data_IF_409927029910
#
_entry.id   IF_409927029910
#
_cell.length_a   1.000
_cell.length_b   1.000
_cell.length_c   1.000
_cell.angle_alpha   90.00
_cell.angle_beta   90.00
_cell.angle_gamma   90.00
#
_symmetry.space_group_name_H-M   'P 1'
#
loop_
_entity.id
_entity.type
_entity.pdbx_description
1 polymer ?
#
# COMPACT_ATOMS: atom_id res chain seq x y z
N UNK A 1 -4.57 -8.82 7.43
CA UNK A 1 -3.64 -9.58 7.84
C UNK A 1 -2.84 -8.84 8.94
N UNK A 2 -3.50 -7.85 9.26
CA UNK A 2 -3.30 -7.03 10.83
C UNK A 2 -3.09 -8.27 11.78
N UNK A 3 -3.87 -9.32 11.85
CA UNK A 3 -3.98 -10.29 13.02
C UNK A 3 -3.74 -11.29 12.92
N UNK A 4 -2.65 -11.64 11.77
CA UNK A 4 -1.79 -13.30 11.58
C UNK A 4 -0.09 -13.24 11.83
N UNK A 5 0.82 -11.96 11.68
CA UNK A 5 1.54 -11.70 12.05
C UNK A 5 1.75 -10.52 13.06
N UNK A 6 1.69 -11.21 14.41
CA UNK A 6 1.88 -10.28 15.68
C UNK A 6 3.02 -10.78 16.91
N UNK A 7 3.50 -10.05 17.83
CA UNK A 7 4.22 -10.67 18.54
C UNK A 7 3.68 -11.94 19.23
N UNK A 8 2.23 -11.77 19.90
CA UNK A 8 1.49 -12.57 20.02
C UNK A 8 1.70 -13.81 19.01
N UNK A 9 0.85 -13.92 18.24
CA UNK A 9 0.91 -14.44 16.86
C UNK A 9 2.23 -15.43 17.04
N UNK A 10 3.11 -14.86 16.56
CA UNK A 10 4.71 -15.15 16.74
C UNK A 10 5.42 -16.16 17.94
N UNK A 11 5.10 -15.67 18.79
CA UNK A 11 5.23 -16.37 20.44
C UNK A 11 4.71 -18.02 20.22
N UNK A 12 3.15 -17.52 19.98
CA UNK A 12 2.63 -19.18 20.19
C UNK A 12 3.24 -20.01 18.71
N UNK A 13 3.95 -20.12 17.85
CA UNK A 13 4.51 -20.23 16.87
C UNK A 13 6.07 -20.81 17.09
N UNK A 14 6.54 -19.95 18.36
CA UNK A 14 8.20 -20.72 18.54
C UNK A 14 9.02 -19.53 17.61
N UNK A 15 8.12 -18.52 16.91
CA UNK A 15 9.10 -18.23 16.27
C UNK A 15 9.67 -16.70 17.04
N UNK A 16 10.44 -15.85 16.55
CA UNK A 16 10.70 -14.13 17.01
C UNK A 16 10.11 -13.11 16.13
N UNK A 17 9.24 -12.45 16.86
CA UNK A 17 8.46 -11.64 15.69
C UNK A 17 9.66 -10.07 14.76
N UNK A 18 10.67 -10.30 15.75
CA UNK A 18 11.39 -8.96 15.30
C UNK A 18 12.13 -9.97 14.07
N UNK A 19 12.50 -10.89 13.65
CA UNK A 19 13.19 -11.40 12.67
C UNK A 19 11.67 -11.35 11.30
N UNK A 20 10.29 -12.21 11.61
CA UNK A 20 9.51 -12.35 10.68
C UNK A 20 9.11 -10.59 10.23
N UNK A 21 8.74 -10.19 11.22
CA UNK A 21 8.15 -8.45 11.01
C UNK A 21 9.64 -7.88 10.04
N UNK A 22 11.15 -8.01 10.45
CA UNK A 22 12.26 -6.94 9.59
C UNK A 22 12.07 -7.91 8.06
N UNK A 23 11.62 -9.23 7.88
CA UNK A 23 11.97 -9.70 6.79
C UNK A 23 10.18 -9.31 5.56
N UNK A 24 9.43 -9.13 6.47
CA UNK A 24 7.99 -8.50 6.10
C UNK A 24 8.02 -7.08 5.69
N UNK A 25 8.96 -6.42 6.37
CA UNK A 25 9.04 -4.98 6.00
C UNK A 25 10.14 -4.83 5.00
N UNK A 26 11.31 -5.34 4.73
CA UNK A 26 11.86 -5.62 3.53
C UNK A 26 11.17 -6.44 2.29
N UNK A 27 10.67 -7.06 2.40
CA UNK A 27 9.29 -8.02 1.42
C UNK A 27 8.37 -6.92 0.74
N UNK A 28 8.05 -5.70 1.95
CA UNK A 28 7.20 -4.38 0.86
C UNK A 28 8.07 -3.68 0.18
N UNK A 29 9.22 -3.33 0.90
CA UNK A 29 9.46 -2.29 -0.23
C UNK A 29 10.50 -3.44 -1.62
N UNK A 30 10.93 -4.69 -1.38
CA UNK A 30 11.10 -5.26 -2.62
C UNK A 30 9.52 -5.20 -3.44
N UNK A 31 8.32 -5.54 -2.85
CA UNK A 31 7.55 -5.46 -3.67
C UNK A 31 6.36 -4.09 -4.40
N UNK A 32 7.45 -3.14 -3.38
CA UNK A 32 6.68 -1.60 -4.15
C UNK A 32 7.87 -1.20 -5.15
N UNK A 33 9.05 -1.76 -4.86
CA UNK A 33 10.27 -1.56 -6.09
C UNK A 33 10.11 -2.50 -7.18
N UNK A 34 9.04 -3.67 -6.82
CA UNK A 34 8.71 -4.45 -8.03
C UNK A 34 7.64 -4.22 -8.81
N UNK A 35 6.61 -3.56 -7.83
CA UNK A 35 5.62 -2.74 -8.61
C UNK A 35 5.79 -1.64 -9.26
N UNK A 36 6.87 -0.30 -9.18
CA UNK A 36 7.22 0.48 -9.60
C UNK A 36 7.97 0.16 -10.43
N UNK A 37 8.77 -0.86 -10.70
CA UNK A 37 9.46 -1.37 -12.01
C UNK A 37 8.30 -1.34 -13.40
N UNK A 38 7.62 -2.39 -12.96
CA UNK A 38 6.78 -3.23 -13.83
C UNK A 38 5.42 -2.14 -14.14
N UNK A 39 4.86 -1.22 -13.51
CA UNK A 39 3.94 -0.18 -14.00
C UNK A 39 4.95 1.12 -14.81
N UNK A 40 6.05 1.63 -14.41
CA UNK A 40 6.94 2.19 -15.11
C UNK A 40 7.28 1.82 -16.49
N UNK A 41 7.61 0.23 -16.46
CA UNK A 41 7.79 -0.14 -17.61
C UNK A 41 6.37 -0.40 -18.37
N UNK A 42 5.67 -0.56 -18.42
CA UNK A 42 4.25 -1.04 -19.24
C UNK A 42 3.92 0.83 -19.38
N UNK A 43 4.13 1.82 -18.68
CA UNK A 43 3.76 3.63 -18.63
C UNK A 43 5.20 3.60 -19.71
N UNK A 44 5.97 3.21 -19.76
CA UNK A 44 7.10 3.55 -20.56
C UNK A 44 6.86 3.15 -22.70
N UNK A 45 6.31 2.03 -22.30
CA UNK A 45 5.84 1.36 -23.62
C UNK A 45 4.52 2.27 -24.42
N UNK A 46 3.64 2.76 -23.09
CA UNK A 46 2.92 3.64 -23.68
C UNK A 46 3.04 5.38 -24.33
N UNK A 47 3.81 6.16 -23.42
CA UNK A 47 4.76 7.13 -23.79
C UNK A 47 5.38 7.22 -24.74
N UNK A 48 6.11 5.89 -24.85
CA UNK A 48 6.72 5.80 -26.63
C UNK A 48 5.71 6.35 -27.67
N UNK A 49 4.43 5.51 -27.84
CA UNK A 49 3.30 5.32 -28.88
C UNK A 49 2.36 6.91 -28.48
N UNK A 50 1.99 7.12 -27.39
CA UNK A 50 1.29 8.66 -27.29
C UNK A 50 2.04 9.99 -27.21
N UNK A 51 2.80 10.01 -26.62
CA UNK A 51 4.18 11.17 -26.11
C UNK A 51 3.12 12.47 -25.83
N UNK A 52 2.87 11.81 -25.03
CA UNK A 52 1.54 12.98 -24.36
C UNK A 52 2.57 14.06 -23.31
N UNK A 53 1.73 14.98 -22.78
CA UNK A 53 2.82 16.63 -23.00
C UNK A 53 2.39 16.43 -21.39
N UNK A 54 3.91 16.43 -20.46
CA UNK A 54 3.60 16.63 -19.29
C UNK A 54 2.51 17.45 -18.74
N UNK A 55 1.98 18.55 -18.99
CA UNK A 55 0.15 18.78 -18.58
C UNK A 55 -0.33 18.32 -19.04
N UNK A 56 -0.46 17.63 -19.21
CA UNK A 56 -1.50 16.10 -19.88
C UNK A 56 -1.14 15.00 -18.99
N UNK A 57 0.08 14.62 -18.78
CA UNK A 57 0.25 13.82 -17.91
C UNK A 57 -0.61 14.35 -16.25
N UNK A 58 0.29 15.19 -15.80
CA UNK A 58 -0.57 15.91 -14.46
C UNK A 58 -1.61 15.90 -14.58
N UNK A 59 -2.53 16.53 -15.56
CA UNK A 59 -3.90 16.85 -15.30
C UNK A 59 -4.30 15.13 -15.20
N UNK A 60 -4.18 13.99 -15.65
CA UNK A 60 -4.52 12.95 -16.11
C UNK A 60 -4.09 12.07 -14.27
N UNK A 61 -2.84 12.20 -13.75
CA UNK A 61 -2.96 12.09 -12.82
C UNK A 61 -3.50 12.64 -11.51
N UNK A 62 -3.54 13.69 -11.58
CA UNK A 62 -4.63 14.75 -10.77
C UNK A 62 -5.77 14.70 -10.85
N UNK A 63 -6.38 14.28 -11.89
CA UNK A 63 -7.65 13.48 -12.18
C UNK A 63 -7.84 12.69 -11.34
N UNK A 64 -7.30 11.51 -12.10
CA UNK A 64 -7.62 10.06 -11.18
C UNK A 64 -7.43 10.34 -9.50
N UNK A 65 -6.41 11.32 -9.19
CA UNK A 65 -5.93 11.44 -7.56
C UNK A 65 -7.56 11.84 -7.12
N UNK A 66 -8.02 12.78 -7.81
CA UNK A 66 -9.11 13.31 -7.13
C UNK A 66 -10.72 12.37 -7.19
N UNK A 67 -10.77 11.74 -8.41
CA UNK A 67 -12.01 10.78 -8.66
C UNK A 67 -11.85 9.58 -7.65
N UNK A 68 -10.49 9.35 -7.46
CA UNK A 68 -10.11 7.70 -6.36
C UNK A 68 -10.63 7.93 -5.20
N UNK A 69 -9.96 9.73 -4.57
CA UNK A 69 -10.48 10.21 -3.32
C UNK A 69 -12.14 10.13 -3.19
N UNK A 70 -12.82 10.99 -4.10
CA UNK A 70 -14.34 10.80 -3.87
C UNK A 70 -15.17 9.63 -3.97
N UNK A 71 -14.56 8.33 -4.61
CA UNK A 71 -14.79 7.26 -4.82
C UNK A 71 -14.76 6.52 -3.25
N UNK A 72 -13.78 7.05 -2.32
CA UNK A 72 -13.23 6.20 -1.27
C UNK A 72 -13.88 7.19 -0.39
N UNK A 73 -14.44 8.27 -0.40
CA UNK A 73 -15.06 8.85 0.20
C UNK A 73 -16.97 8.45 0.49
N UNK A 74 -17.54 8.03 -0.86
CA UNK A 74 -18.29 7.58 -1.17
C UNK A 74 -18.95 5.98 -0.24
N UNK A 75 -18.01 5.64 -0.12
CA UNK A 75 -18.39 4.49 0.96
C UNK A 75 -18.47 3.23 0.20
N UNK A 76 -17.47 3.57 -1.25
CA UNK A 76 -17.95 2.70 -2.01
C UNK A 76 -16.66 1.49 -1.87
N UNK A 77 -16.34 0.69 -1.92
CA UNK A 77 -15.33 -0.73 -1.60
C UNK A 77 -15.24 -1.72 -2.61
N UNK A 78 -14.51 -1.83 -3.52
CA UNK A 78 -13.99 -3.08 -4.21
C UNK A 78 -14.63 -4.37 -3.48
N UNK A 79 -15.49 -5.18 -3.41
CA UNK A 79 -16.02 -6.98 -3.30
C UNK A 79 -14.14 -7.85 -3.54
N UNK A 80 -14.27 -7.38 -1.74
CA UNK A 80 -12.58 -8.84 -1.70
C UNK A 80 -12.76 -9.84 -0.94
N UNK A 81 -12.45 -10.90 -0.69
CA UNK A 81 -11.98 -12.31 0.39
C UNK A 81 -10.60 -11.89 0.75
N UNK A 82 -9.83 -12.61 1.57
CA UNK A 82 -8.61 -12.78 1.88
C UNK A 82 -7.82 -13.83 0.80
N UNK A 83 -6.68 -12.75 0.40
CA UNK A 83 -5.75 -13.53 -0.92
C UNK A 83 -4.69 -14.32 -0.77
N UNK A 84 -4.43 -14.57 0.65
CA UNK A 84 -3.52 -15.06 0.99
C UNK A 84 -3.36 -16.43 1.33
N UNK A 85 -2.63 -17.13 1.02
CA UNK A 85 -2.42 -18.89 1.80
C UNK A 85 -2.39 -19.16 2.94
N UNK A 86 -2.65 -18.85 3.90
CA UNK A 86 -2.92 -18.92 5.58
C UNK A 86 -1.73 -20.60 6.20
N UNK A 87 -1.83 -21.13 5.28
CA UNK A 87 -1.07 -22.42 5.59
C UNK A 87 0.46 -22.22 5.43
N UNK A 88 0.92 -21.18 5.13
CA UNK A 88 2.13 -20.96 5.03
C UNK A 88 2.76 -20.42 6.50
N UNK A 89 2.22 -19.68 7.53
CA UNK A 89 1.91 -19.88 8.70
C UNK A 89 2.38 -20.89 9.46
N UNK A 90 1.76 -21.61 8.98
CA UNK A 90 2.72 -23.27 9.89
C UNK A 90 3.47 -23.88 8.76
N UNK A 91 3.55 -23.92 7.83
CA UNK A 91 4.27 -24.92 6.72
C UNK A 91 5.96 -24.03 6.82
N UNK A 92 5.93 -22.84 6.76
CA UNK A 92 7.52 -21.75 6.44
C UNK A 92 7.78 -21.65 8.28
N UNK A 93 9.46 -21.06 7.85
CA UNK A 93 9.62 -20.50 9.17
C UNK A 93 9.35 -18.73 8.76
N UNK A 94 9.49 -18.42 9.82
CA UNK A 94 8.75 -16.72 10.15
C UNK A 94 9.36 -15.98 9.06
N UNK A 95 10.49 -16.08 8.81
CA UNK A 95 11.29 -15.38 7.65
C UNK A 95 10.63 -15.80 6.27
N UNK A 96 10.64 -16.31 6.07
CA UNK A 96 10.30 -17.16 4.78
C UNK A 96 8.93 -16.98 4.30
N UNK A 97 7.84 -16.79 5.23
CA UNK A 97 6.37 -16.19 4.81
C UNK A 97 6.39 -14.54 5.22
N UNK A 98 7.03 -14.10 5.87
CA UNK A 98 7.16 -12.62 6.36
C UNK A 98 8.28 -12.14 4.92
N UNK A 99 9.24 -12.48 4.84
CA UNK A 99 9.50 -11.68 2.98
C UNK A 99 8.01 -12.32 2.07
N UNK A 100 7.53 -13.28 1.80
CA UNK A 100 6.49 -13.87 0.99
C UNK A 100 5.57 -12.62 1.05
N UNK A 101 4.68 -12.78 2.17
CA UNK A 101 3.39 -11.96 2.47
C UNK A 101 4.21 -10.73 2.31
N UNK A 102 5.15 -10.19 2.66
CA UNK A 102 5.52 -8.72 2.62
C UNK A 102 5.57 -8.44 0.98
N UNK A 103 6.19 -9.24 -0.12
CA UNK A 103 6.39 -8.87 -1.12
C UNK A 103 5.35 -8.86 -2.02
N UNK A 104 4.02 -9.83 -1.88
CA UNK A 104 2.67 -9.72 -1.87
C UNK A 104 1.91 -8.65 -1.76
N UNK A 105 1.91 -7.89 -0.41
CA UNK A 105 1.49 -6.79 0.22
C UNK A 105 1.79 -5.69 -0.53
N UNK A 106 3.16 -5.69 -0.95
CA UNK A 106 4.06 -4.57 -1.24
C UNK A 106 4.24 -3.95 -2.85
N UNK A 107 3.69 -5.50 -3.62
CA UNK A 107 3.20 -5.63 -4.76
C UNK A 107 2.01 -4.70 -5.34
N UNK A 108 0.98 -5.22 -4.11
CA UNK A 108 -0.56 -4.61 -4.32
C UNK A 108 -1.43 -5.62 -5.51
N UNK A 109 -0.81 -5.93 -6.58
CA UNK A 109 -1.61 -6.68 -7.60
C UNK A 109 -2.43 -7.88 -7.10
N UNK A 110 -1.67 -8.66 -5.95
CA UNK A 110 -2.00 -10.03 -5.49
C UNK A 110 -2.46 -9.99 -4.25
N UNK A 111 -3.19 -8.62 -3.73
CA UNK A 111 -3.79 -8.81 -2.44
C UNK A 111 -4.94 -8.23 -2.67
N UNK A 112 -5.58 -8.31 -1.69
CA UNK A 112 -6.62 -7.18 -1.58
C UNK A 112 -6.96 -5.81 -0.87
N UNK A 113 -6.75 -4.80 -2.26
CA UNK A 113 -6.86 -3.50 -2.10
C UNK A 113 -8.49 -2.50 -1.95
N UNK A 114 -8.66 -2.52 -0.69
CA UNK A 114 -9.96 -1.23 -0.73
C UNK A 114 -9.89 -0.41 -0.57
N UNK A 115 -9.63 0.12 -1.43
CA UNK A 115 -9.28 2.00 -1.89
C UNK A 115 -9.12 2.32 -3.46
N UNK A 116 -9.86 3.14 -3.85
CA UNK A 116 -9.59 3.72 -5.14
C UNK A 116 -8.45 4.34 -5.54
N UNK A 117 -7.65 5.00 -4.14
CA UNK A 117 -6.80 5.59 -4.53
C UNK A 117 -5.43 4.67 -5.13
N UNK A 118 -5.79 3.34 -5.04
CA UNK A 118 -4.09 2.79 -5.78
C UNK A 118 -4.48 2.60 -7.47
N UNK A 119 -5.65 2.61 -7.63
CA UNK A 119 -5.85 3.46 -9.21
C UNK A 119 -4.83 4.40 -9.59
N UNK A 120 -4.91 5.45 -9.07
CA UNK A 120 -4.41 6.72 -8.73
C UNK A 120 -2.88 6.53 -8.86
N UNK A 121 -2.61 5.70 -7.90
CA UNK A 121 -1.02 5.23 -7.87
C UNK A 121 -0.31 4.67 -8.77
N UNK A 122 -1.32 3.56 -9.23
CA UNK A 122 -1.09 3.10 -10.51
C UNK A 122 -0.75 3.92 -11.78
N UNK A 123 -1.72 5.31 -12.02
CA UNK A 123 -1.62 5.98 -13.16
C UNK A 123 -0.39 6.74 -12.88
N UNK A 124 -0.14 7.39 -11.97
CA UNK A 124 0.97 7.61 -11.52
C UNK A 124 1.98 7.37 -11.91
N UNK A 125 2.44 6.04 -11.07
CA UNK A 125 3.41 5.14 -11.43
C UNK A 125 3.91 5.33 -13.32
N UNK A 126 2.78 4.99 -13.61
CA UNK A 126 2.96 5.12 -15.34
C UNK A 126 3.44 6.26 -16.38
N UNK A 127 2.85 6.93 -15.60
CA UNK A 127 3.08 8.22 -16.32
C UNK A 127 3.76 9.07 -15.85
N UNK A 128 4.12 8.91 -14.95
CA UNK A 128 5.37 10.16 -13.81
C UNK A 128 6.87 9.73 -14.53
N UNK A 129 7.29 10.88 -14.21
CA UNK A 129 8.64 10.01 -14.71
C UNK A 129 9.73 8.97 -13.35
N UNK A 130 10.59 8.57 -13.90
CA UNK A 130 11.13 7.34 -13.09
C UNK A 130 11.50 7.27 -11.74
N UNK A 131 11.66 8.51 -11.25
CA UNK A 131 12.46 8.85 -9.99
C UNK A 131 11.03 9.06 -9.02
N UNK A 132 10.06 9.26 -9.53
CA UNK A 132 8.77 10.02 -8.86
C UNK A 132 8.06 8.20 -8.77
N UNK A 133 7.96 7.80 -10.35
CA UNK A 133 7.49 5.98 -10.16
C UNK A 133 8.28 5.25 -8.97
N UNK A 134 9.56 5.66 -8.82
CA UNK A 134 9.77 4.74 -7.42
C UNK A 134 9.48 5.18 -6.36
N UNK A 135 9.81 6.56 -6.18
CA UNK A 135 8.92 7.49 -4.79
C UNK A 135 7.51 6.47 -4.52
N UNK A 136 6.72 6.28 -5.41
CA UNK A 136 5.62 6.19 -4.90
C UNK A 136 5.56 4.65 -5.05
N UNK A 137 6.47 3.83 -5.60
CA UNK A 137 5.97 2.26 -5.86
C UNK A 137 6.56 1.96 -3.92
N UNK A 138 7.99 2.50 -3.50
CA UNK A 138 8.46 2.25 -2.24
C UNK A 138 7.88 3.36 -1.24
N UNK A 139 7.19 4.46 -1.65
CA UNK A 139 6.07 4.49 -0.65
C UNK A 139 5.02 4.11 -0.56
N UNK A 140 4.44 3.62 -1.48
CA UNK A 140 3.47 2.49 -0.83
C UNK A 140 3.63 1.78 -0.08
N UNK A 141 4.80 0.61 -0.57
CA UNK A 141 5.43 -0.51 0.15
C UNK A 141 5.86 -0.02 1.79
N UNK A 142 6.51 1.03 1.80
CA UNK A 142 6.64 1.66 2.79
C UNK A 142 5.31 1.96 4.11
N UNK A 143 4.59 2.48 3.57
CA UNK A 143 3.19 2.88 4.76
C UNK A 143 2.50 1.57 4.52
N UNK A 144 2.41 0.45 3.63
CA UNK A 144 1.77 -0.79 4.18
C UNK A 144 2.81 -1.42 5.45
N UNK A 145 4.09 -0.97 4.95
CA UNK A 145 5.04 -1.89 6.04
C UNK A 145 4.97 -1.26 7.62
N UNK A 146 4.63 -0.08 7.44
CA UNK A 146 4.23 0.86 8.68
C UNK A 146 2.94 0.32 9.61
N UNK A 147 1.83 -0.17 9.05
CA UNK A 147 0.80 -0.54 9.60
C UNK A 147 1.33 -1.98 9.96
N UNK A 148 2.04 -2.74 9.23
CA UNK A 148 2.57 -3.94 9.39
C UNK A 148 3.26 -3.50 11.23
N UNK A 149 4.02 -2.79 10.86
CA UNK A 149 4.74 -2.60 12.21
C UNK A 149 4.22 -1.94 13.93
N UNK A 150 2.90 -1.28 13.26
CA UNK A 150 1.88 -1.04 14.43
C UNK A 150 1.64 -1.92 15.52
N UNK A 151 1.51 -3.12 14.55
CA UNK A 151 2.10 -4.73 15.57
C UNK A 151 2.79 -5.08 16.11
N UNK A 152 3.69 -4.41 16.33
CA UNK A 152 4.87 -4.92 17.13
C UNK A 152 4.22 -4.41 19.06
N UNK A 153 3.53 -3.56 18.72
CA UNK A 153 3.07 -3.32 20.50
C UNK A 153 1.55 -4.50 21.00
N UNK A 154 1.15 -5.18 19.95
CA UNK A 154 0.32 -6.18 19.66
C UNK A 154 0.70 -7.54 20.58
N UNK A 155 0.62 -7.53 22.16
CA UNK A 155 1.02 -8.64 23.27
C UNK A 155 0.02 -9.55 23.86
N UNK A 156 -1.41 -8.80 23.55
CA UNK A 156 -2.48 -9.11 24.10
C UNK A 156 -3.80 -8.90 23.16
N UNK A 157 -4.81 -10.12 23.09
CA UNK A 157 -5.94 -9.60 22.45
C UNK A 157 -6.50 -8.42 22.87
N UNK A 158 -6.46 -7.78 23.89
CA UNK A 158 -6.93 -6.44 24.36
C UNK A 158 -5.74 -5.23 23.36
N UNK A 159 -5.02 -5.90 23.73
CA UNK A 159 -3.54 -4.48 22.98
C UNK A 159 -4.25 -4.24 21.33
N UNK A 160 -4.77 -5.49 20.53
CA UNK A 160 -5.11 -5.73 20.02
C UNK A 160 -6.38 -4.64 19.58
N UNK A 161 -7.23 -4.97 20.26
CA UNK A 161 -8.70 -4.67 20.30
C UNK A 161 -8.37 -3.08 20.42
N UNK A 162 -7.61 -2.47 21.46
CA UNK A 162 -6.81 -1.25 21.60
C UNK A 162 -6.57 -0.36 20.28
N UNK A 163 -5.89 -1.01 19.50
CA UNK A 163 -5.09 -0.77 18.38
C UNK A 163 -6.17 -0.45 16.98
N UNK A 164 -7.27 -1.52 17.23
CA UNK A 164 -8.11 -1.32 15.93
C UNK A 164 -9.22 0.09 16.75
N UNK A 165 -9.10 0.41 17.89
CA UNK A 165 -10.50 1.49 17.99
C UNK A 165 -9.63 2.92 18.15
N UNK A 166 -8.52 2.68 17.95
CA UNK A 166 -7.34 3.89 17.69
C UNK A 166 -7.53 4.25 16.43
N UNK A 167 -7.11 2.72 15.75
CA UNK A 167 -6.86 3.50 14.23
C UNK A 167 -8.39 4.10 13.63
N UNK A 168 -10.03 3.16 13.87
CA UNK A 168 -10.97 3.82 13.64
C UNK A 168 -11.06 5.08 14.04
N UNK A 169 -10.53 5.64 14.81
CA UNK A 169 -10.92 6.77 15.63
C UNK A 169 -10.17 7.94 15.20
N UNK A 170 -8.68 7.28 14.15
CA UNK A 170 -7.91 8.28 13.53
C UNK A 170 -8.50 8.36 12.39
N UNK A 171 -9.45 7.56 11.67
CA UNK A 171 -9.84 6.83 10.19
C UNK A 171 -10.50 8.21 9.43
N UNK A 172 -11.09 8.80 10.02
CA UNK A 172 -11.93 10.24 9.44
C UNK A 172 -11.15 11.37 9.18
N UNK A 173 -9.76 11.12 10.36
CA UNK A 173 -8.96 12.16 10.29
C UNK A 173 -8.13 12.33 8.83
N UNK A 174 -7.39 10.68 8.70
CA UNK A 174 -6.59 9.94 7.63
C UNK A 174 -7.17 10.45 6.15
N UNK A 175 -8.62 10.60 6.08
CA UNK A 175 -9.24 10.57 5.37
C UNK A 175 -9.55 11.76 4.61
N UNK A 176 -9.72 12.97 5.69
CA UNK A 176 -9.86 14.05 5.56
C UNK A 176 -8.42 14.67 4.71
N UNK A 177 -7.56 14.00 5.35
CA UNK A 177 -5.98 14.90 5.22
C UNK A 177 -5.62 14.51 3.96
N UNK A 178 -5.84 13.52 3.82
CA UNK A 178 -5.80 12.69 2.27
C UNK A 178 -6.48 13.45 1.25
N UNK A 179 -7.50 13.51 1.91
CA UNK A 179 -8.53 14.44 0.50
C UNK A 179 -8.25 16.11 0.59
N UNK A 180 -7.47 16.68 1.50
CA UNK A 180 -6.90 18.00 1.19
C UNK A 180 -6.05 17.92 0.87
N UNK A 181 -4.59 16.83 0.95
CA UNK A 181 -3.50 16.64 -0.25
C UNK A 181 -3.80 16.56 -1.54
N UNK A 182 -4.79 15.63 -1.76
CA UNK A 182 -4.96 15.22 -2.80
C UNK A 182 -5.56 16.76 -3.57
N UNK A 183 -6.60 17.41 -2.96
CA UNK A 183 -7.12 18.51 -3.22
C UNK A 183 -6.28 19.82 -3.71
N UNK A 184 -5.51 20.35 -2.56
CA UNK A 184 -3.81 20.48 -3.25
C UNK A 184 -2.77 20.48 -4.24
N UNK A 185 -2.74 19.13 -4.33
CA UNK A 185 -2.09 18.66 -5.69
C UNK A 185 -2.99 19.21 -6.64
N UNK A 186 -4.30 18.89 -6.98
CA UNK A 186 -5.09 19.08 -8.24
C UNK A 186 -5.08 20.35 -8.32
N UNK A 187 -5.05 21.33 -7.53
CA UNK A 187 -4.87 22.63 -7.67
C UNK A 187 -3.88 23.31 -8.38
N UNK A 188 -2.72 22.30 -7.75
CA UNK A 188 -1.52 22.76 -7.72
C UNK A 188 -1.05 22.19 -9.61
N UNK A 189 -1.85 21.38 -10.21
CA UNK A 189 -1.38 20.70 -11.47
C UNK A 189 -2.21 21.78 -12.39
N UNK A 190 -3.27 22.38 -11.87
CA UNK A 190 -4.08 23.42 -12.83
C UNK A 190 -3.69 24.68 -13.30
N UNK A 191 -2.61 25.20 -12.41
CA UNK A 191 -2.18 26.03 -11.78
C UNK A 191 -0.76 26.51 -12.73
N UNK A 192 -0.17 25.21 -13.62
CA UNK A 192 1.05 25.27 -14.50
C UNK A 192 0.61 24.85 -15.55
#
# INVERSE_FOLDING_TARGET
MLTSITPLGERGRGHRWGLTGGFLVLGHLIGGAAFATVILGLGSMLRAVVAPSDAVVLGVVAFAAAVATVLDLSGCSFPGRRQVDERWLTAYRGWVYGLGFGVQLGFGFVTVINTFLFAALVIGGALLDPVQAFAIGIGYGAMRSLMALLNFRVRSVDDLKRLHRRLDYVDGFIRWAGAVAVGAGTIGAIAL
#
